data_IF_944115270203
#
_entry.id   IF_944115270203
#
_cell.length_a   1.000
_cell.length_b   1.000
_cell.length_c   1.000
_cell.angle_alpha   90.00
_cell.angle_beta   90.00
_cell.angle_gamma   90.00
#
_symmetry.space_group_name_H-M   'P 1'
#
loop_
_entity.id
_entity.type
_entity.pdbx_description
1 polymer ?
#
# COMPACT_ATOMS: atom_id res chain seq x y z
N UNK A 1 17.45 1.32 -0.69
CA UNK A 1 17.23 2.26 -1.79
C UNK A 1 16.19 1.87 -2.65
N UNK A 2 15.58 3.05 -3.33
CA UNK A 2 14.48 2.15 -4.23
C UNK A 2 14.56 1.80 -5.72
N UNK A 3 14.22 0.51 -5.30
CA UNK A 3 14.84 0.49 -7.48
C UNK A 3 13.74 0.25 -8.32
N UNK A 4 12.56 0.46 -7.92
CA UNK A 4 10.93 0.61 -8.87
C UNK A 4 9.64 1.15 -8.25
N UNK A 5 9.34 2.14 -8.69
CA UNK A 5 7.72 2.57 -8.27
C UNK A 5 6.89 2.87 -9.67
N UNK A 6 5.75 3.27 -9.41
CA UNK A 6 4.45 2.91 -10.11
C UNK A 6 4.92 4.19 -11.04
N UNK A 7 5.56 5.37 -10.89
CA UNK A 7 5.56 6.53 -11.86
C UNK A 7 4.59 7.91 -11.53
N UNK A 8 3.99 7.04 -9.74
CA UNK A 8 2.94 8.34 -9.10
C UNK A 8 3.64 7.93 -7.81
N UNK A 9 2.79 8.01 -7.01
CA UNK A 9 2.69 7.89 -5.32
C UNK A 9 3.62 7.30 -4.80
N UNK A 10 4.36 5.86 -5.57
CA UNK A 10 4.89 4.77 -5.00
C UNK A 10 5.99 5.26 -4.34
N UNK A 11 6.74 6.79 -5.11
CA UNK A 11 7.78 7.38 -4.72
C UNK A 11 7.98 8.09 -3.31
N UNK A 12 6.48 7.94 -2.79
CA UNK A 12 6.43 8.76 -1.83
C UNK A 12 6.23 8.13 -0.57
N UNK A 13 5.94 7.23 -0.60
CA UNK A 13 5.68 5.93 0.48
C UNK A 13 6.81 6.11 1.55
N UNK A 14 6.84 6.36 2.62
CA UNK A 14 7.76 6.43 3.70
C UNK A 14 8.66 4.68 4.16
N UNK A 15 9.76 4.78 3.58
CA UNK A 15 10.31 3.35 3.72
C UNK A 15 10.46 3.20 5.31
N UNK A 16 9.86 2.05 5.85
CA UNK A 16 10.21 1.47 7.31
C UNK A 16 10.49 -0.23 6.77
N UNK A 17 11.57 -0.51 7.31
CA UNK A 17 12.04 -1.74 7.83
C UNK A 17 11.71 -2.96 8.57
N UNK A 18 10.85 -2.50 9.40
CA UNK A 18 10.53 -2.98 10.33
C UNK A 18 8.78 -3.60 10.16
N UNK A 19 7.99 -3.47 9.15
CA UNK A 19 6.94 -3.67 9.08
C UNK A 19 6.49 -4.54 8.30
N UNK A 20 6.09 -5.85 8.11
CA UNK A 20 5.52 -6.94 7.47
C UNK A 20 3.84 -6.60 7.80
N UNK A 21 2.97 -7.35 6.39
CA UNK A 21 2.19 -7.31 6.38
C UNK A 21 1.07 -5.93 6.16
N UNK A 22 0.02 -5.75 6.89
CA UNK A 22 -1.15 -4.52 6.74
C UNK A 22 -0.42 -2.90 7.65
N UNK A 23 -0.23 -1.50 7.51
CA UNK A 23 -0.19 -1.35 8.27
C UNK A 23 -1.01 0.17 7.54
N UNK A 24 -1.53 1.02 8.64
CA UNK A 24 -1.59 2.22 8.49
C UNK A 24 -0.45 3.28 8.07
N UNK A 25 -0.77 5.06 7.45
CA UNK A 25 0.51 5.97 7.34
C UNK A 25 -0.37 6.57 6.10
N UNK A 26 0.66 7.41 6.26
CA UNK A 26 0.70 8.64 4.84
C UNK A 26 1.70 8.81 4.19
N UNK A 27 1.61 9.14 2.82
CA UNK A 27 2.94 10.01 2.27
C UNK A 27 3.31 10.50 2.68
N UNK A 28 4.74 10.70 2.48
CA UNK A 28 5.81 11.62 2.26
C UNK A 28 4.96 13.08 1.54
N UNK A 29 4.82 14.26 2.35
CA UNK A 29 4.11 15.77 2.00
C UNK A 29 2.52 15.73 1.52
N UNK A 30 1.97 14.14 1.71
CA UNK A 30 0.81 14.07 1.71
C UNK A 30 -0.10 13.60 3.29
N UNK A 31 -1.18 14.60 3.41
CA UNK A 31 -2.04 14.23 4.88
C UNK A 31 -3.16 12.91 4.74
N UNK A 32 -3.50 12.52 3.60
CA UNK A 32 -4.25 11.53 3.51
C UNK A 32 -4.03 10.30 4.00
N UNK A 33 -5.00 9.32 4.55
CA UNK A 33 -4.59 8.59 5.30
C UNK A 33 -4.62 6.84 4.15
N UNK A 34 -3.62 6.29 4.24
CA UNK A 34 -3.23 5.03 3.33
C UNK A 34 -3.00 4.03 4.40
N UNK A 35 -3.54 3.02 3.98
CA UNK A 35 -3.29 1.64 3.75
C UNK A 35 -2.58 0.77 3.13
N UNK A 36 -0.77 0.65 3.89
CA UNK A 36 -0.16 -0.36 3.13
C UNK A 36 -0.04 -1.75 3.24
N UNK A 37 0.22 -2.44 2.16
CA UNK A 37 0.48 -3.75 2.90
C UNK A 37 2.44 -4.13 2.35
N UNK A 38 3.04 -4.49 3.40
CA UNK A 38 4.85 -4.39 3.54
C UNK A 38 4.92 -6.05 3.06
N UNK A 39 5.68 -6.22 2.37
CA UNK A 39 6.28 -7.81 1.90
C UNK A 39 7.16 -7.98 1.79
N UNK A 40 8.34 -8.67 2.45
CA UNK A 40 9.74 -9.24 2.14
C UNK A 40 9.90 -10.36 1.17
N UNK A 41 10.31 -9.99 -0.01
CA UNK A 41 10.42 -11.26 -1.21
C UNK A 41 11.05 -12.75 -0.81
N UNK A 42 11.01 -13.92 -1.52
CA UNK A 42 11.11 -14.98 -0.64
C UNK A 42 12.36 -15.50 -0.65
N UNK A 43 13.79 -14.38 -1.16
CA UNK A 43 15.08 -14.18 -1.41
C UNK A 43 15.84 -13.28 -0.41
N UNK A 44 14.79 -12.56 0.39
CA UNK A 44 15.22 -11.72 0.76
C UNK A 44 15.56 -10.69 0.80
N UNK A 45 15.68 -10.52 -0.67
CA UNK A 45 16.50 -8.95 -1.54
C UNK A 45 15.46 -8.21 -1.73
N UNK A 46 14.26 -8.20 -1.57
CA UNK A 46 13.47 -6.74 -2.24
C UNK A 46 12.79 -7.32 -1.21
N UNK A 47 12.27 -5.54 -0.67
CA UNK A 47 11.20 -5.15 0.10
C UNK A 47 9.94 -4.45 -0.78
N UNK A 48 8.58 -5.27 -1.05
CA UNK A 48 8.04 -5.03 -1.37
C UNK A 48 6.45 -3.82 -0.74
N UNK A 49 6.18 -2.86 -1.46
CA UNK A 49 4.91 -1.76 -0.19
C UNK A 49 3.62 -1.51 -1.68
N UNK A 50 2.64 -1.62 -1.05
CA UNK A 50 1.69 -1.62 -2.21
C UNK A 50 0.79 -0.17 -1.26
N UNK A 51 0.48 1.11 -1.61
CA UNK A 51 -0.56 1.53 -0.88
C UNK A 51 -1.73 1.78 -1.64
N UNK A 52 -3.15 2.14 -0.84
CA UNK A 52 -4.23 2.39 -1.16
C UNK A 52 -4.42 3.19 -0.37
N UNK A 53 -5.01 4.84 -0.66
CA UNK A 53 -5.98 5.73 -0.26
C UNK A 53 -6.88 5.30 0.36
N UNK A 54 -7.24 6.19 1.55
CA UNK A 54 -8.28 5.84 2.53
C UNK A 54 -10.09 5.59 2.03
N UNK A 55 -10.11 7.01 1.17
CA UNK A 55 -11.10 7.50 0.18
C UNK A 55 -11.70 6.60 -0.21
N UNK A 56 -11.24 6.04 -1.22
CA UNK A 56 -11.49 4.83 -2.05
C UNK A 56 -11.89 3.47 -1.70
N UNK A 57 -11.83 3.20 -0.35
CA UNK A 57 -11.85 1.89 0.30
C UNK A 57 -13.86 1.72 0.44
N UNK A 58 -14.45 2.90 1.02
CA UNK A 58 -15.75 2.26 0.92
C UNK A 58 -16.28 2.15 -0.32
N UNK A 59 -15.93 2.82 -1.73
CA UNK A 59 -16.62 1.83 -2.84
C UNK A 59 -15.98 0.90 -3.19
N UNK A 60 -14.20 0.26 -2.82
CA UNK A 60 -14.09 -0.68 -3.71
C UNK A 60 -14.79 -2.33 -2.53
N UNK A 61 -14.32 -1.69 -0.98
CA UNK A 61 -14.83 -2.82 -0.36
C UNK A 61 -16.16 -3.61 -0.13
N UNK A 62 -17.31 -2.30 -0.94
CA UNK A 62 -18.61 -2.68 -1.07
C UNK A 62 -18.80 -3.47 -2.93
N UNK A 63 -17.76 -3.04 -3.49
CA UNK A 63 -17.84 -3.76 -5.05
C UNK A 63 -16.67 -5.45 -5.04
N UNK A 64 -16.17 -5.32 -4.10
CA UNK A 64 -15.44 -6.74 -3.90
C UNK A 64 -16.84 -7.89 -3.34
N UNK A 65 -17.34 -7.40 -2.05
CA UNK A 65 -18.82 -8.11 -1.63
C UNK A 65 -19.43 -8.18 -2.11
N UNK A 66 -19.86 -7.19 -3.31
CA UNK A 66 -21.32 -7.38 -4.06
C UNK A 66 -20.76 -8.65 -5.56
N UNK A 67 -19.65 -8.35 -6.22
CA UNK A 67 -18.98 -9.51 -6.77
C UNK A 67 -18.95 -10.93 -6.24
N UNK A 68 -19.07 -11.34 -5.04
CA UNK A 68 -19.26 -12.42 -4.33
C UNK A 68 -20.96 -12.93 -4.41
N UNK A 69 -22.16 -12.35 -4.40
CA UNK A 69 -23.21 -12.43 -3.96
C UNK A 69 -23.53 -12.31 -5.50
N UNK A 70 -23.11 -12.56 -6.42
CA UNK A 70 -23.93 -12.67 -7.80
C UNK A 70 -23.16 -14.31 -8.65
#
# INVERSE_FOLDING_TARGET
>A
RMVLNDGDNGEDIPYSYQREGFADGQLVGDKDQWRFVWMTSPDGKYRIVVGQEWEYREDMALAIVAGQLI
#
